data_IF_460001231087
#
_entry.id   IF_460001231087
#
_cell.length_a   1.000
_cell.length_b   1.000
_cell.length_c   1.000
_cell.angle_alpha   90.00
_cell.angle_beta   90.00
_cell.angle_gamma   90.00
#
_symmetry.space_group_name_H-M   'P 1'
#
loop_
_entity.id
_entity.type
_entity.pdbx_description
1 polymer ?
#
# COMPACT_ATOMS: atom_id res chain seq x y z
N UNK A 1 -1.25 -9.63 -10.43
CA UNK A 1 -1.66 -10.38 -9.59
C UNK A 1 -1.44 -10.25 -8.26
N UNK A 2 -1.87 -10.26 -7.06
CA UNK A 2 -1.29 -9.64 -5.77
C UNK A 2 -1.00 -10.77 -5.15
N UNK A 3 0.57 -10.07 -5.27
CA UNK A 3 1.90 -11.20 -4.87
C UNK A 3 1.96 -10.70 -3.30
N UNK A 4 2.00 -9.48 -2.61
CA UNK A 4 2.19 -9.24 -1.37
C UNK A 4 1.48 -8.24 -0.93
N UNK A 5 0.79 -8.90 0.21
CA UNK A 5 -0.16 -7.48 1.08
C UNK A 5 0.49 -7.42 2.57
N UNK A 6 0.67 -6.24 2.80
CA UNK A 6 0.73 -6.07 4.28
C UNK A 6 0.50 -4.97 5.10
N UNK A 7 0.24 -5.63 6.33
CA UNK A 7 -0.70 -4.69 7.27
C UNK A 7 0.79 -3.83 8.18
N UNK A 8 0.86 -2.69 8.14
CA UNK A 8 1.79 -1.96 8.92
C UNK A 8 1.43 -1.30 9.87
N UNK A 9 1.34 -1.45 11.29
CA UNK A 9 1.01 -0.70 12.49
C UNK A 9 1.63 0.83 12.39
N UNK A 10 0.92 2.08 12.88
CA UNK A 10 1.40 3.57 13.15
C UNK A 10 2.53 3.44 13.53
N UNK A 11 3.43 2.30 14.66
CA UNK A 11 5.03 2.92 14.71
C UNK A 11 5.85 2.10 13.51
N UNK A 12 5.33 2.13 12.70
CA UNK A 12 5.85 1.24 11.22
C UNK A 12 6.24 -0.75 11.40
N UNK A 13 5.96 -0.92 12.57
CA UNK A 13 6.19 -2.51 12.58
C UNK A 13 5.12 -3.29 11.91
N UNK A 14 5.64 -4.73 11.46
CA UNK A 14 4.79 -4.93 10.46
C UNK A 14 3.60 -5.70 11.80
N UNK A 15 2.14 -6.04 11.62
CA UNK A 15 1.42 -6.22 11.98
C UNK A 15 0.95 -8.02 11.03
N UNK A 16 1.08 -7.65 9.66
CA UNK A 16 0.80 -8.90 9.15
C UNK A 16 1.78 -8.87 7.97
N UNK A 17 1.97 -9.56 7.09
CA UNK A 17 2.71 -9.57 5.62
C UNK A 17 2.19 -11.14 5.50
N UNK A 18 1.66 -11.18 4.22
CA UNK A 18 1.57 -12.59 3.72
C UNK A 18 2.16 -12.47 1.82
N UNK A 19 2.76 -13.30 1.47
CA UNK A 19 3.44 -13.34 0.10
C UNK A 19 3.18 -14.47 -0.40
N UNK A 20 2.76 -14.43 -1.67
CA UNK A 20 2.06 -15.29 -2.58
C UNK A 20 3.64 -16.36 -3.02
N UNK A 21 4.54 -16.24 -2.85
CA UNK A 21 5.96 -16.91 -2.94
C UNK A 21 6.66 -16.52 -1.96
N UNK A 22 6.90 -17.36 -1.38
CA UNK A 22 7.79 -17.59 -0.06
C UNK A 22 9.33 -16.94 -0.10
N UNK A 23 9.74 -17.80 -1.77
CA UNK A 23 11.38 -17.50 -2.02
C UNK A 23 11.69 -15.90 -2.09
N UNK A 24 10.68 -15.34 -2.74
CA UNK A 24 10.87 -13.40 -2.73
C UNK A 24 10.05 -12.95 -1.09
N UNK A 25 10.04 -13.58 -0.29
CA UNK A 25 9.92 -12.61 0.66
C UNK A 25 10.43 -11.53 1.59
N UNK A 26 11.95 -11.75 1.58
CA UNK A 26 12.56 -10.80 1.69
C UNK A 26 12.61 -9.50 0.80
N UNK A 27 13.06 -9.91 -0.37
CA UNK A 27 12.31 -9.13 -1.78
C UNK A 27 11.18 -8.28 -1.42
N UNK A 28 10.26 -8.65 -1.34
CA UNK A 28 8.77 -8.22 -0.96
C UNK A 28 8.74 -7.40 0.45
N UNK A 29 9.21 -7.79 1.21
CA UNK A 29 9.66 -6.72 2.97
C UNK A 29 10.75 -5.87 2.59
N UNK A 30 11.98 -5.76 1.54
CA UNK A 30 12.05 -4.82 1.21
C UNK A 30 11.26 -3.41 0.37
N UNK A 31 10.49 -3.63 -0.04
CA UNK A 31 9.62 -2.88 -1.13
C UNK A 31 8.49 -2.59 -0.51
N UNK A 32 7.85 -3.43 0.42
CA UNK A 32 7.02 -2.63 1.53
C UNK A 32 8.04 -1.51 2.44
N UNK A 33 9.00 -1.66 2.85
CA UNK A 33 9.52 -0.95 3.76
C UNK A 33 9.96 0.26 2.86
N UNK A 34 10.52 0.18 1.77
CA UNK A 34 10.41 1.46 0.54
C UNK A 34 9.17 2.83 0.64
N UNK A 35 7.88 1.24 0.67
CA UNK A 35 6.84 2.13 0.56
C UNK A 35 6.65 3.12 1.68
N UNK A 36 6.83 2.69 2.76
CA UNK A 36 6.66 3.36 4.26
C UNK A 36 7.16 5.16 3.56
N UNK A 37 8.14 5.04 3.32
CA UNK A 37 8.67 7.05 2.93
C UNK A 37 7.61 7.21 1.85
N UNK A 38 7.49 6.82 1.31
CA UNK A 38 6.48 7.69 0.31
C UNK A 38 4.61 7.88 1.09
N UNK A 39 4.17 6.62 1.85
CA UNK A 39 2.99 6.98 2.83
C UNK A 39 3.57 8.39 3.32
N UNK A 40 4.97 8.24 4.10
CA UNK A 40 4.67 9.42 4.83
C UNK A 40 4.78 10.59 4.72
N UNK A 41 5.37 11.58 3.43
CA UNK A 41 4.88 11.82 2.68
C UNK A 41 3.80 12.54 2.20
N UNK A 42 2.95 11.67 1.49
CA UNK A 42 1.37 11.51 1.25
C UNK A 42 0.74 11.86 2.68
N UNK A 43 1.09 11.57 3.77
CA UNK A 43 0.24 12.06 4.77
C UNK A 43 0.58 13.21 5.37
N UNK A 44 1.72 13.63 5.01
CA UNK A 44 1.93 15.23 5.58
C UNK A 44 0.74 16.07 4.50
N UNK A 45 1.02 15.97 3.51
CA UNK A 45 -0.03 16.51 2.85
C UNK A 45 -1.43 16.17 3.29
N UNK A 46 -2.16 14.91 3.72
CA UNK A 46 -3.46 14.84 3.52
C UNK A 46 -3.66 15.41 5.43
N UNK A 47 -2.35 15.86 6.25
CA UNK A 47 -2.98 15.83 7.36
C UNK A 47 -3.04 17.86 7.27
N UNK A 48 -2.69 18.39 6.25
CA UNK A 48 -2.72 19.63 5.56
C UNK A 48 -4.29 19.76 5.19
N UNK A 49 -5.02 18.93 4.52
CA UNK A 49 -6.46 18.82 3.79
C UNK A 49 -7.34 19.10 4.68
N UNK A 50 -8.21 19.51 4.19
CA UNK A 50 -9.76 19.94 4.90
C UNK A 50 -10.65 18.38 5.32
N UNK A 51 -11.24 18.36 6.40
CA UNK A 51 -11.84 17.29 6.82
C UNK A 51 -12.55 16.09 5.66
N UNK A 52 -13.07 17.31 4.72
CA UNK A 52 -13.96 16.50 3.51
C UNK A 52 -13.36 15.99 2.70
N UNK A 53 -11.49 16.50 2.46
CA UNK A 53 -10.85 16.25 1.53
C UNK A 53 -9.82 15.18 2.26
N UNK A 54 -9.90 14.56 3.30
CA UNK A 54 -9.27 13.12 4.11
C UNK A 54 -9.46 12.11 3.38
N UNK A 55 -8.91 11.74 1.71
CA UNK A 55 -8.57 10.64 1.37
C UNK A 55 -7.76 9.84 1.47
N UNK A 56 -8.03 8.85 2.35
CA UNK A 56 -7.86 7.52 3.06
C UNK A 56 -6.38 6.43 2.21
N UNK A 57 -7.05 6.67 0.71
CA UNK A 57 -6.76 5.80 -0.20
C UNK A 57 -5.56 7.09 -0.90
N UNK A 58 -4.33 5.90 -0.71
CA UNK A 58 -2.80 6.71 -1.29
C UNK A 58 -2.73 6.78 -2.83
N UNK A 59 -3.58 5.79 -3.48
CA UNK A 59 -2.98 5.23 -4.93
C UNK A 59 -1.94 4.76 -4.95
N UNK A 60 -1.46 4.90 -6.04
CA UNK A 60 -0.10 3.88 -6.20
C UNK A 60 0.91 4.93 -5.08
N UNK A 61 1.46 3.93 -4.47
CA UNK A 61 2.75 5.17 -3.97
C UNK A 61 3.93 4.93 -5.21
N UNK A 62 4.43 3.82 -5.52
CA UNK A 62 5.85 3.93 -6.92
C UNK A 62 5.23 2.51 -7.46
N UNK A 63 5.97 2.58 -8.59
CA UNK A 63 5.54 1.50 -9.40
C UNK A 63 7.37 0.96 -10.15
N UNK A 64 7.66 0.04 -10.23
CA UNK A 64 8.91 -0.69 -11.03
C UNK A 64 8.56 -1.31 -12.15
N UNK A 65 9.50 -2.05 -12.93
CA UNK A 65 9.56 -2.99 -13.97
C UNK A 65 8.67 -3.98 -14.13
N UNK A 66 8.80 -4.20 -12.12
CA UNK A 66 8.05 -5.92 -12.27
C UNK A 66 6.80 -5.81 -11.22
N UNK A 67 6.56 -4.85 -10.44
CA UNK A 67 5.49 -4.81 -9.73
C UNK A 67 5.07 -3.09 -9.34
N UNK A 68 3.85 -2.91 -9.19
CA UNK A 68 2.87 -1.75 -9.14
C UNK A 68 2.53 -1.80 -7.22
N UNK A 69 3.16 -0.83 -6.55
CA UNK A 69 2.86 -0.68 -4.97
C UNK A 69 1.51 0.52 -4.74
N UNK A 70 0.87 -0.09 -3.79
CA UNK A 70 -0.27 0.94 -3.48
C UNK A 70 -0.75 0.62 -2.20
N UNK A 71 -0.96 2.07 -2.06
CA UNK A 71 -1.10 2.32 -0.60
C UNK A 71 -2.45 2.85 -0.23
N UNK A 72 -3.01 2.27 1.46
CA UNK A 72 -4.02 3.57 1.83
C UNK A 72 -3.72 3.02 3.00
N UNK A 73 -4.06 4.32 4.00
CA UNK A 73 -4.40 4.17 5.65
C UNK A 73 -5.20 4.54 6.27
N UNK A 74 -5.80 4.02 7.45
CA UNK A 74 -7.36 4.22 8.13
C UNK A 74 -6.88 5.19 9.05
N UNK A 75 -7.87 5.56 9.75
CA UNK A 75 -8.43 6.45 10.39
C UNK A 75 -7.56 6.27 12.33
N UNK A 76 -7.16 5.27 12.26
CA UNK A 76 -5.89 4.48 13.47
C UNK A 76 -4.51 4.65 12.59
N UNK A 77 -4.45 5.20 11.66
CA UNK A 77 -2.78 5.46 11.20
C UNK A 77 -2.03 4.47 10.66
N UNK A 78 -3.54 2.93 10.72
CA UNK A 78 -2.88 1.52 10.19
C UNK A 78 -2.44 1.84 8.46
N UNK A 79 -1.33 1.42 7.89
CA UNK A 79 -1.02 1.21 6.77
C UNK A 79 -1.38 -0.01 5.84
N UNK A 80 -1.69 -0.38 4.46
CA UNK A 80 -2.00 -0.97 3.86
C UNK A 80 -1.08 -0.97 2.89
N UNK A 81 -0.31 -1.70 2.55
CA UNK A 81 0.82 -1.81 1.13
C UNK A 81 -0.02 -2.95 0.39
N UNK A 82 -0.15 -2.81 -0.55
CA UNK A 82 -0.27 -3.60 -1.76
C UNK A 82 0.19 -3.77 -3.10
N UNK A 83 1.47 -4.88 -2.80
CA UNK A 83 2.19 -5.07 -4.15
C UNK A 83 1.79 -6.03 -5.18
N UNK A 84 1.70 -5.52 -6.35
CA UNK A 84 0.71 -6.63 -7.68
C UNK A 84 1.78 -6.79 -8.42
N UNK A 85 1.84 -7.80 -9.85
CA UNK A 85 2.41 -7.72 -10.85
C UNK A 85 2.16 -6.23 -11.80
N UNK A 86 3.14 -6.38 -12.40
CA UNK A 86 3.17 -4.69 -13.24
C UNK A 86 2.58 -5.23 -14.82
N UNK A 87 2.42 -6.64 -15.14
CA UNK A 87 2.17 -7.28 -16.44
C UNK A 87 0.43 -7.61 -15.83
N UNK A 88 0.06 -7.43 -15.16
CA UNK A 88 -1.53 -7.48 -14.56
C UNK A 88 -1.76 -6.07 -14.98
N UNK A 89 -2.83 -5.96 -15.67
CA UNK A 89 -3.25 -4.79 -16.53
C UNK A 89 -4.89 -4.85 -16.22
N UNK A 90 -5.27 -6.28 -15.85
CA UNK A 90 -6.79 -6.40 -15.70
C UNK A 90 -7.42 -5.15 -14.65
N UNK A 91 -6.77 -5.26 -13.42
CA UNK A 91 -7.20 -4.28 -12.36
C UNK A 91 -6.77 -2.99 -12.20
N UNK A 92 -7.92 -2.45 -12.47
CA UNK A 92 -7.89 -0.94 -12.42
C UNK A 92 -8.26 -0.44 -11.18
N UNK A 93 -7.26 0.89 -10.66
CA UNK A 93 -7.55 1.60 -10.28
C UNK A 93 -8.70 1.82 -9.22
N UNK A 94 -9.77 1.92 -10.04
CA UNK A 94 -10.90 1.34 -9.09
C UNK A 94 -11.18 0.35 -8.23
N UNK A 95 -11.02 -0.58 -8.83
CA UNK A 95 -10.90 -2.36 -7.98
C UNK A 95 -10.32 -2.53 -6.38
N UNK A 96 -8.86 -1.39 -6.90
CA UNK A 96 -7.96 -1.41 -5.67
C UNK A 96 -9.05 -0.82 -4.57
N UNK A 97 -8.93 0.60 -5.09
CA UNK A 97 -9.89 1.16 -4.16
C UNK A 97 -11.14 1.00 -3.76
N UNK A 98 -11.76 -0.20 -4.61
CA UNK A 98 -12.97 -1.12 -3.85
C UNK A 98 -12.56 -1.44 -3.24
N UNK A 99 -11.33 -2.44 -2.84
CA UNK A 99 -10.86 -3.63 -1.69
C UNK A 99 -10.32 -2.49 -0.73
N UNK A 100 -10.17 -1.08 -0.75
CA UNK A 100 -9.71 -0.46 0.55
C UNK A 100 -11.33 0.20 1.14
N UNK A 101 -12.49 -0.13 0.81
CA UNK A 101 -13.73 -0.06 1.61
C UNK A 101 -13.69 -1.22 2.75
N UNK A 102 -13.32 -2.41 2.00
CA UNK A 102 -13.90 -3.25 2.88
C UNK A 102 -12.68 -3.67 3.97
N UNK A 103 -11.61 -2.88 4.13
CA UNK A 103 -10.49 -2.94 5.41
C UNK A 103 -10.67 -2.13 6.01
#
# INVERSE_FOLDING_TARGET
MAVCIAIIGKDNAPLYISIANIDKELDMQYRVHAALDVVEEKCQFINKATPESKELYLGMLYSTEAHKIYGFITNTKIKFILVMDSENVALRENEVRAVSKYM
#
